data_IF_593981115316
#
_entry.id   IF_593981115316
#
_cell.length_a   1.000
_cell.length_b   1.000
_cell.length_c   1.000
_cell.angle_alpha   90.00
_cell.angle_beta   90.00
_cell.angle_gamma   90.00
#
_symmetry.space_group_name_H-M   'P 1'
#
loop_
_entity.id
_entity.type
_entity.pdbx_description
1 polymer ?
#
# COMPACT_ATOMS: atom_id res chain seq x y z
N UNK A 1 -3.86 7.44 -7.61
CA UNK A 1 -4.52 6.08 -7.21
C UNK A 1 -3.51 5.14 -6.81
N UNK A 2 -4.22 4.57 -5.69
CA UNK A 2 -3.52 3.40 -4.69
C UNK A 2 -3.72 1.99 -5.19
N UNK A 3 -2.89 1.12 -5.61
CA UNK A 3 -3.85 -0.54 -5.77
C UNK A 3 -3.02 -1.16 -4.59
N UNK A 4 -3.59 -1.76 -3.90
CA UNK A 4 -3.28 -2.79 -3.11
C UNK A 4 -3.79 -4.33 -3.09
N UNK A 5 -2.85 -5.49 -2.57
CA UNK A 5 -3.56 -6.51 -2.29
C UNK A 5 -4.37 -6.88 -1.27
N UNK A 6 -5.48 -7.81 -1.09
CA UNK A 6 -6.40 -7.47 0.18
C UNK A 6 -5.94 -9.60 0.55
N UNK A 7 -6.07 -9.66 2.07
CA UNK A 7 -6.27 -10.66 2.62
C UNK A 7 -7.67 -10.47 2.91
N UNK A 8 -8.56 -11.18 2.64
CA UNK A 8 -10.00 -11.99 3.29
C UNK A 8 -10.17 -12.14 4.53
N UNK A 9 -9.80 -11.56 5.45
CA UNK A 9 -10.43 -12.35 6.94
C UNK A 9 -12.03 -12.26 7.30
N UNK A 10 -12.18 -13.22 7.81
CA UNK A 10 -13.90 -13.59 7.85
C UNK A 10 -14.37 -12.59 9.03
N UNK A 11 -15.11 -12.18 9.49
CA UNK A 11 -15.91 -11.53 10.40
C UNK A 11 -15.23 -11.36 11.65
N UNK A 12 -14.41 -10.43 11.87
CA UNK A 12 -13.35 -10.53 12.75
C UNK A 12 -14.26 -9.21 13.89
N UNK A 13 -14.04 -9.29 15.23
CA UNK A 13 -14.42 -8.32 16.01
C UNK A 13 -13.45 -7.68 16.78
N UNK A 14 -13.11 -6.69 16.77
CA UNK A 14 -11.91 -5.44 16.81
C UNK A 14 -12.11 -5.65 18.55
N UNK A 15 -11.45 -6.59 19.24
CA UNK A 15 -10.49 -6.71 20.29
C UNK A 15 -9.38 -7.01 19.81
N UNK A 16 -8.73 -6.47 20.87
CA UNK A 16 -6.60 -6.47 20.77
C UNK A 16 -5.76 -7.46 20.39
N UNK A 17 -6.75 -8.67 21.57
CA UNK A 17 -6.65 -10.11 21.50
C UNK A 17 -6.56 -10.61 20.33
N UNK A 18 -7.86 -10.51 19.90
CA UNK A 18 -8.13 -11.21 18.36
C UNK A 18 -7.34 -11.06 17.58
N UNK A 19 -6.60 -9.49 17.17
CA UNK A 19 -5.41 -9.18 16.37
C UNK A 19 -3.79 -9.77 16.38
N UNK A 20 -3.90 -9.92 17.32
CA UNK A 20 -3.10 -10.79 17.95
C UNK A 20 -2.63 -12.29 17.92
N UNK A 21 -4.11 -12.83 18.05
CA UNK A 21 -4.22 -14.34 17.76
C UNK A 21 -4.21 -14.32 15.82
N UNK A 22 -5.14 -13.57 15.39
CA UNK A 22 -4.77 -13.83 13.99
C UNK A 22 -4.10 -13.65 13.26
N UNK A 23 -2.65 -12.67 13.80
CA UNK A 23 -1.09 -13.05 13.49
C UNK A 23 -0.55 -14.17 13.37
N UNK A 24 -1.10 -15.17 14.75
CA UNK A 24 0.31 -16.15 15.37
C UNK A 24 -0.60 -17.17 13.94
N UNK A 25 -1.74 -17.25 14.34
CA UNK A 25 -2.55 -18.15 13.04
C UNK A 25 -2.19 -18.28 11.58
N UNK A 26 -1.85 -16.56 11.32
CA UNK A 26 -1.98 -15.94 9.43
C UNK A 26 0.15 -17.00 9.45
N UNK A 27 1.08 -17.20 10.06
CA UNK A 27 2.02 -17.99 10.50
C UNK A 27 2.22 -19.54 10.54
N UNK A 28 1.03 -19.52 10.95
CA UNK A 28 0.98 -21.31 11.47
C UNK A 28 1.92 -21.87 10.14
N UNK A 29 1.95 -22.16 8.94
CA UNK A 29 2.11 -22.97 8.03
C UNK A 29 3.17 -22.48 7.14
N UNK A 30 3.94 -21.83 8.20
CA UNK A 30 5.11 -21.48 7.99
C UNK A 30 6.67 -21.86 7.99
N UNK A 31 7.01 -22.47 7.01
CA UNK A 31 8.12 -22.99 7.07
C UNK A 31 9.48 -22.44 6.40
N UNK A 32 10.35 -22.54 6.76
CA UNK A 32 11.97 -21.38 6.49
C UNK A 32 12.22 -22.27 5.15
N UNK A 33 12.26 -23.79 5.24
CA UNK A 33 12.37 -24.80 3.70
C UNK A 33 11.33 -24.54 2.58
N UNK A 34 9.79 -24.26 3.03
CA UNK A 34 9.54 -24.47 2.15
C UNK A 34 9.66 -23.17 0.84
N UNK A 35 9.09 -23.69 -0.27
CA UNK A 35 8.94 -23.29 -1.84
C UNK A 35 7.66 -22.33 -2.35
N UNK A 36 8.20 -20.98 -1.23
CA UNK A 36 7.34 -19.44 -1.73
C UNK A 36 7.46 -18.68 -2.94
N UNK A 37 7.71 -19.58 -3.86
CA UNK A 37 8.19 -18.74 -5.16
C UNK A 37 7.19 -18.75 -6.02
N UNK A 38 7.12 -17.63 -6.60
CA UNK A 38 5.93 -16.92 -7.54
C UNK A 38 6.25 -17.61 -8.61
N UNK A 39 5.55 -18.31 -9.64
CA UNK A 39 6.27 -18.30 -11.13
C UNK A 39 5.43 -17.27 -11.87
N UNK A 40 6.18 -16.47 -12.83
CA UNK A 40 6.11 -15.88 -13.62
C UNK A 40 5.92 -16.23 -15.14
N UNK A 41 4.97 -16.11 -15.78
CA UNK A 41 5.61 -16.29 -17.25
C UNK A 41 6.22 -15.69 -18.04
N UNK A 42 7.10 -14.76 -17.21
CA UNK A 42 7.92 -14.29 -17.73
C UNK A 42 9.42 -15.15 -18.27
N UNK A 43 9.93 -14.71 -19.20
CA UNK A 43 10.87 -15.14 -19.88
C UNK A 43 12.11 -15.42 -19.00
N UNK A 44 13.15 -15.93 -19.05
CA UNK A 44 14.65 -16.08 -17.89
C UNK A 44 15.08 -14.49 -18.68
N UNK A 45 15.91 -14.20 -17.58
CA UNK A 45 17.12 -13.12 -18.43
C UNK A 45 17.96 -13.36 -18.59
N UNK A 46 18.33 -11.78 -19.95
CA UNK A 46 19.58 -12.41 -20.61
C UNK A 46 20.61 -11.04 -19.95
N UNK A 47 21.64 -10.98 -19.52
CA UNK A 47 22.55 -10.06 -19.48
C UNK A 47 22.64 -9.28 -20.77
N UNK A 48 23.16 -7.83 -20.87
CA UNK A 48 22.92 -7.13 -22.33
C UNK A 48 24.19 -5.79 -22.15
N UNK A 49 25.75 -5.62 -23.17
CA UNK A 49 26.23 -5.12 -22.90
C UNK A 49 26.10 -3.52 -22.07
N UNK A 50 25.25 -2.90 -22.56
CA UNK A 50 24.88 -1.37 -21.65
C UNK A 50 24.37 -1.72 -20.04
N UNK A 51 23.76 -2.64 -20.13
CA UNK A 51 23.33 -2.85 -18.44
C UNK A 51 24.36 -3.33 -17.72
N UNK A 52 25.46 -4.05 -18.32
CA UNK A 52 26.27 -5.02 -17.91
C UNK A 52 27.26 -4.21 -17.47
N UNK A 53 27.70 -3.15 -18.14
CA UNK A 53 28.90 -2.55 -18.13
C UNK A 53 28.78 -1.40 -16.92
N UNK A 54 27.62 -0.80 -16.65
CA UNK A 54 27.30 -0.32 -15.44
C UNK A 54 27.21 -0.65 -14.40
N UNK A 55 26.78 -2.43 -14.44
CA UNK A 55 26.41 -2.69 -13.32
C UNK A 55 28.11 -3.68 -12.43
N UNK A 56 28.99 -4.06 -13.53
CA UNK A 56 30.59 -4.29 -13.76
C UNK A 56 31.00 -2.89 -12.77
N UNK A 57 30.77 -1.12 -13.34
CA UNK A 57 31.69 -0.62 -12.73
C UNK A 57 30.77 -0.13 -12.06
N UNK A 58 29.88 -0.26 -11.06
CA UNK A 58 29.39 0.00 -9.86
C UNK A 58 29.66 -1.11 -8.83
N UNK A 59 30.14 -2.10 -9.02
CA UNK A 59 30.84 -3.14 -8.17
C UNK A 59 32.22 -3.06 -8.01
N UNK A 60 32.94 -2.59 -9.06
CA UNK A 60 34.80 -2.11 -8.94
C UNK A 60 34.68 -0.52 -7.95
N UNK A 61 33.38 -0.09 -8.18
CA UNK A 61 33.37 1.49 -7.59
C UNK A 61 33.30 1.06 -5.67
N UNK A 62 32.31 -0.39 -5.53
CA UNK A 62 31.67 -0.45 -4.60
C UNK A 62 33.35 -1.70 -3.60
N UNK A 63 34.09 -2.12 -4.09
CA UNK A 63 34.87 -2.85 -3.47
C UNK A 63 36.69 -1.83 -3.36
N UNK A 64 36.70 -0.74 -4.45
CA UNK A 64 37.76 0.49 -4.30
C UNK A 64 37.16 0.83 -2.96
N UNK A 65 35.88 1.58 -2.91
CA UNK A 65 35.42 2.34 -1.53
C UNK A 65 35.58 1.24 -0.40
N UNK A 66 35.55 0.00 -0.71
CA UNK A 66 35.96 -0.76 0.69
C UNK A 66 37.30 -1.17 0.81
N UNK A 67 38.26 -0.86 -0.07
CA UNK A 67 39.62 -1.14 0.23
C UNK A 67 39.92 -2.34 0.03
N UNK A 68 38.91 -3.27 -1.42
CA UNK A 68 39.77 -4.86 -1.77
C UNK A 68 40.39 -4.40 -2.71
N UNK A 69 41.18 -5.75 -3.03
CA UNK A 69 41.78 -5.79 -4.13
C UNK A 69 41.14 -6.11 -5.37
N UNK A 70 41.23 -5.14 -6.32
CA UNK A 70 40.62 -5.09 -7.48
C UNK A 70 41.29 -6.04 -8.69
N UNK A 71 42.40 -6.18 -8.97
CA UNK A 71 43.30 -6.89 -9.83
C UNK A 71 42.68 -8.04 -10.35
N UNK A 72 41.91 -8.68 -10.05
CA UNK A 72 40.90 -9.85 -10.56
C UNK A 72 39.37 -9.71 -10.59
N UNK A 73 38.81 -8.20 -10.32
CA UNK A 73 37.41 -8.02 -10.43
C UNK A 73 36.88 -8.12 -11.79
N UNK A 74 35.44 -8.86 -11.74
CA UNK A 74 34.74 -8.93 -12.91
C UNK A 74 35.11 -7.90 -14.11
N UNK A 75 34.79 -8.26 -15.05
CA UNK A 75 35.09 -7.36 -16.03
C UNK A 75 34.01 -7.19 -17.39
N UNK A 76 34.10 -6.21 -18.37
CA UNK A 76 32.66 -6.41 -19.16
C UNK A 76 32.73 -7.34 -19.93
N UNK A 77 34.10 -8.44 -20.07
CA UNK A 77 34.14 -9.40 -21.18
C UNK A 77 33.54 -10.57 -20.53
N UNK A 78 33.32 -10.61 -19.10
CA UNK A 78 32.62 -11.79 -18.27
C UNK A 78 31.57 -11.98 -18.12
N UNK A 79 30.22 -11.29 -18.85
CA UNK A 79 29.41 -11.09 -19.60
C UNK A 79 28.57 -12.68 -19.61
N UNK A 80 29.01 -13.07 -20.83
CA UNK A 80 28.55 -14.46 -21.26
C UNK A 80 28.89 -15.50 -20.32
N UNK A 81 29.58 -15.74 -19.52
CA UNK A 81 29.85 -16.49 -18.34
C UNK A 81 28.80 -16.40 -17.41
N UNK A 82 28.50 -15.18 -17.00
CA UNK A 82 27.45 -15.16 -16.09
C UNK A 82 25.95 -15.31 -16.78
N UNK A 83 25.70 -14.95 -17.86
CA UNK A 83 24.77 -15.67 -18.56
C UNK A 83 24.68 -17.18 -18.84
N UNK A 84 25.23 -17.87 -18.86
CA UNK A 84 25.72 -18.86 -18.81
C UNK A 84 25.46 -19.72 -17.44
N UNK A 85 25.31 -19.20 -16.09
CA UNK A 85 25.02 -19.13 -14.30
C UNK A 85 23.32 -18.70 -14.92
N UNK A 86 23.00 -18.11 -15.31
CA UNK A 86 21.23 -17.83 -15.33
C UNK A 86 20.14 -18.78 -15.54
N UNK A 87 20.63 -19.96 -15.97
CA UNK A 87 19.74 -21.36 -15.62
C UNK A 87 19.93 -21.85 -14.26
N UNK A 88 20.50 -21.04 -13.79
CA UNK A 88 20.63 -21.62 -12.49
C UNK A 88 19.89 -20.49 -11.48
N UNK A 89 19.19 -20.99 -10.74
CA UNK A 89 18.51 -20.05 -10.02
C UNK A 89 18.98 -19.37 -8.95
N UNK A 90 18.57 -18.37 -8.27
CA UNK A 90 18.73 -17.60 -7.43
C UNK A 90 19.45 -18.50 -6.08
N UNK A 91 20.46 -18.32 -5.30
CA UNK A 91 21.24 -18.98 -5.02
C UNK A 91 20.50 -19.05 -2.80
N UNK A 92 19.69 -17.91 -2.72
CA UNK A 92 19.11 -17.54 -1.27
C UNK A 92 17.65 -18.56 -1.39
N UNK A 93 16.74 -18.10 -2.43
CA UNK A 93 15.63 -18.18 -2.98
C UNK A 93 15.14 -19.16 -3.81
N UNK A 94 15.64 -19.76 -4.54
CA UNK A 94 15.93 -20.80 -5.50
C UNK A 94 14.53 -20.32 -6.78
N UNK A 95 14.05 -18.48 -6.70
CA UNK A 95 14.03 -18.12 -7.57
C UNK A 95 14.30 -18.33 -8.92
N UNK A 96 13.67 -18.65 -10.02
CA UNK A 96 14.11 -18.16 -11.59
C UNK A 96 14.47 -16.30 -11.84
N UNK A 97 15.43 -16.30 -12.57
CA UNK A 97 15.80 -15.12 -13.08
C UNK A 97 15.06 -14.59 -14.06
N UNK A 98 14.41 -13.20 -14.12
CA UNK A 98 13.60 -12.93 -14.80
C UNK A 98 13.78 -11.09 -15.08
N UNK A 99 12.57 -10.35 -16.06
CA UNK A 99 12.80 -9.06 -16.36
C UNK A 99 12.29 -8.34 -14.78
N UNK A 100 11.68 -9.73 -13.79
CA UNK A 100 11.00 -8.74 -12.75
C UNK A 100 12.13 -9.28 -11.58
N UNK A 101 12.58 -10.29 -11.82
CA UNK A 101 13.32 -10.91 -10.98
C UNK A 101 14.54 -11.07 -11.62
N UNK A 102 15.70 -9.85 -10.74
CA UNK A 102 16.40 -9.34 -11.68
C UNK A 102 17.61 -10.06 -11.15
N UNK A 103 19.03 -10.62 -11.64
CA UNK A 103 20.36 -11.64 -11.13
C UNK A 103 21.16 -10.06 -11.18
N UNK A 104 21.56 -10.44 -9.35
CA UNK A 104 22.85 -9.48 -9.13
C UNK A 104 23.99 -10.62 -9.06
N UNK A 105 25.11 -9.85 -8.82
CA UNK A 105 26.55 -10.64 -8.35
C UNK A 105 26.48 -10.63 -7.21
N UNK A 106 26.73 -11.63 -6.05
CA UNK A 106 26.68 -11.87 -4.93
C UNK A 106 27.76 -12.53 -4.17
N UNK A 107 29.08 -12.06 -3.29
CA UNK A 107 30.17 -12.39 -3.13
C UNK A 107 29.97 -13.41 -2.13
N UNK A 108 30.91 -14.42 -1.90
CA UNK A 108 31.00 -16.07 -1.31
C UNK A 108 31.26 -14.64 -0.13
N UNK A 109 32.51 -14.59 0.20
CA UNK A 109 33.35 -13.50 1.30
C UNK A 109 32.99 -12.58 0.81
N UNK A 110 32.50 -11.13 1.84
CA UNK A 110 32.52 -9.72 1.57
C UNK A 110 33.99 -9.30 1.80
N UNK A 111 34.52 -10.01 2.38
CA UNK A 111 36.52 -9.45 1.85
C UNK A 111 37.30 -9.86 1.17
N UNK A 112 36.51 -10.71 -0.15
CA UNK A 112 36.83 -10.56 -1.66
C UNK A 112 36.49 -9.41 -2.40
N UNK A 113 36.52 -9.01 -2.87
CA UNK A 113 36.41 -8.47 -4.29
C UNK A 113 34.99 -8.93 -5.15
N UNK A 114 34.78 -8.63 -6.33
CA UNK A 114 33.74 -9.41 -7.20
C UNK A 114 34.62 -9.98 -7.93
N UNK A 115 35.40 -11.00 -7.91
CA UNK A 115 35.93 -12.06 -8.73
C UNK A 115 35.24 -13.35 -9.30
N UNK A 116 35.61 -13.53 -10.25
CA UNK A 116 34.21 -14.69 -11.08
C UNK A 116 34.44 -15.71 -10.22
N UNK A 117 35.63 -16.44 -9.18
CA UNK A 117 35.32 -17.07 -8.41
C UNK A 117 34.76 -16.65 -6.82
N UNK A 118 34.31 -15.93 -6.21
CA UNK A 118 33.72 -15.01 -5.78
C UNK A 118 32.97 -14.59 -5.57
N UNK A 119 31.75 -14.94 -6.86
CA UNK A 119 30.41 -14.29 -7.17
C UNK A 119 29.72 -15.58 -7.29
N UNK A 120 28.02 -15.70 -6.97
CA UNK A 120 27.18 -16.55 -7.19
C UNK A 120 26.03 -15.59 -7.63
N UNK A 121 25.07 -16.04 -8.22
CA UNK A 121 24.43 -15.37 -9.03
C UNK A 121 23.00 -15.17 -7.50
N UNK A 122 22.75 -13.48 -7.34
CA UNK A 122 21.46 -13.37 -6.27
C UNK A 122 20.33 -12.79 -6.56
N UNK A 123 19.22 -12.85 -6.11
CA UNK A 123 18.21 -11.58 -6.86
C UNK A 123 18.62 -10.64 -6.13
N UNK A 124 18.09 -9.15 -6.69
CA UNK A 124 18.29 -7.87 -6.02
C UNK A 124 17.68 -8.18 -4.32
N UNK A 125 16.60 -8.37 -4.56
CA UNK A 125 16.06 -8.50 -3.08
C UNK A 125 16.82 -9.32 -2.16
N UNK A 126 17.25 -10.52 -2.87
CA UNK A 126 17.68 -11.18 -1.86
C UNK A 126 19.02 -10.77 -1.13
N UNK A 127 20.43 -10.45 -2.25
CA UNK A 127 21.05 -9.65 -1.89
C UNK A 127 20.81 -8.86 -0.84
N UNK A 128 20.05 -7.63 -1.25
CA UNK A 128 20.01 -6.13 -0.32
C UNK A 128 19.35 -6.97 0.93
N UNK A 129 18.71 -8.23 1.52
CA UNK A 129 18.39 -8.58 2.42
C UNK A 129 19.77 -9.17 3.33
N UNK A 130 20.43 -9.89 2.63
CA UNK A 130 21.73 -10.74 3.13
C UNK A 130 23.00 -9.19 3.11
N UNK A 131 23.06 -8.61 2.50
CA UNK A 131 23.88 -7.61 2.82
C UNK A 131 25.37 -8.22 3.48
N UNK A 132 25.57 -7.28 4.87
CA UNK A 132 26.77 -8.30 5.54
C UNK A 132 25.78 -8.74 6.56
N UNK A 133 24.73 -9.20 6.98
CA UNK A 133 24.13 -9.77 8.01
C UNK A 133 24.35 -11.40 8.55
N UNK A 134 23.22 -11.89 9.10
CA UNK A 134 24.16 -13.37 9.52
C UNK A 134 23.14 -14.65 8.17
N UNK A 135 23.84 -15.13 7.97
CA UNK A 135 23.04 -16.47 6.54
C UNK A 135 21.61 -16.94 7.01
N UNK A 136 22.13 -17.39 8.19
CA UNK A 136 20.30 -17.90 9.16
C UNK A 136 19.48 -16.98 9.18
N UNK A 137 20.16 -15.81 9.62
CA UNK A 137 18.57 -14.78 9.77
C UNK A 137 18.33 -14.19 8.43
N UNK A 138 19.36 -13.85 7.61
CA UNK A 138 18.78 -12.71 6.20
C UNK A 138 18.27 -14.52 5.54
N UNK A 139 18.24 -15.92 5.83
CA UNK A 139 17.10 -17.29 5.03
C UNK A 139 15.70 -17.00 5.68
N UNK A 140 16.05 -16.75 6.69
CA UNK A 140 14.53 -15.90 7.66
C UNK A 140 13.90 -15.23 6.79
N UNK A 141 14.43 -13.72 7.33
CA UNK A 141 13.81 -13.00 6.55
C UNK A 141 13.26 -13.12 5.18
N UNK A 142 14.29 -13.56 4.45
CA UNK A 142 13.79 -13.61 2.75
C UNK A 142 12.62 -14.64 2.73
N UNK A 143 12.63 -16.07 3.48
CA UNK A 143 11.44 -16.77 3.27
C UNK A 143 9.92 -16.38 4.20
N UNK A 144 10.46 -15.87 5.44
CA UNK A 144 8.89 -14.93 5.87
C UNK A 144 8.33 -14.22 5.10
N UNK A 145 9.30 -13.15 4.01
CA UNK A 145 8.53 -12.35 3.18
C UNK A 145 8.21 -12.71 1.83
N UNK A 146 8.82 -13.66 0.83
CA UNK A 146 8.16 -14.92 0.05
C UNK A 146 6.92 -14.91 1.06
N UNK A 147 6.67 -15.66 1.90
CA UNK A 147 5.55 -16.49 2.42
C UNK A 147 4.20 -15.45 2.62
N UNK A 148 4.69 -13.90 3.40
CA UNK A 148 3.93 -12.65 3.42
C UNK A 148 3.68 -12.02 1.91
N UNK A 149 4.12 -12.68 0.68
CA UNK A 149 3.60 -11.95 -0.39
C UNK A 149 2.52 -13.31 -0.78
N UNK A 150 2.50 -14.92 -0.79
CA UNK A 150 2.29 -15.69 -1.05
C UNK A 150 0.61 -15.91 -0.46
N UNK A 151 0.78 -15.62 0.45
CA UNK A 151 -0.52 -15.82 1.74
C UNK A 151 -1.03 -14.15 1.76
N UNK A 152 -0.62 -13.33 1.22
CA UNK A 152 -1.11 -11.82 1.00
C UNK A 152 -1.31 -10.97 2.16
N UNK A 153 -0.54 -11.06 2.93
CA UNK A 153 -0.42 -10.83 4.51
C UNK A 153 -0.15 -9.32 4.43
N UNK A 154 -0.46 -8.29 5.03
CA UNK A 154 -0.29 -7.24 5.59
C UNK A 154 1.50 -7.05 5.75
N UNK A 155 2.10 -5.93 4.99
CA UNK A 155 3.59 -5.56 4.59
C UNK A 155 3.41 -4.15 5.14
N UNK A 156 4.75 -3.42 5.87
CA UNK A 156 5.16 -2.16 5.96
C UNK A 156 5.12 -1.67 4.58
N UNK A 157 4.17 -0.43 4.28
CA UNK A 157 4.22 0.44 3.70
C UNK A 157 5.82 1.12 3.48
N UNK A 158 6.95 0.78 2.54
CA UNK A 158 7.64 1.87 2.19
C UNK A 158 7.71 3.06 2.16
N UNK A 159 6.74 3.37 1.37
CA UNK A 159 6.39 4.54 0.47
C UNK A 159 5.87 5.52 1.56
N UNK A 160 6.71 6.79 1.40
CA UNK A 160 6.19 7.81 2.15
C UNK A 160 4.54 8.32 1.69
N UNK A 161 4.49 8.76 0.31
CA UNK A 161 3.46 9.31 0.08
C UNK A 161 2.05 8.42 0.12
N UNK A 162 2.28 7.43 -0.50
CA UNK A 162 1.32 6.11 -0.09
C UNK A 162 0.98 5.89 0.81
N UNK A 163 1.82 6.36 1.94
CA UNK A 163 1.84 6.24 3.37
C UNK A 163 0.53 7.14 4.03
N UNK A 164 0.58 8.26 3.30
CA UNK A 164 -0.08 9.58 3.41
C UNK A 164 -1.39 9.68 3.34
N UNK A 165 -1.28 9.17 1.52
CA UNK A 165 -2.24 9.08 0.81
C UNK A 165 -3.17 7.85 1.61
N UNK A 166 -3.03 6.81 2.31
CA UNK A 166 -3.87 5.84 2.39
C UNK A 166 -3.95 6.27 4.26
N UNK A 167 -3.57 6.94 4.30
CA UNK A 167 -3.68 7.81 6.02
C UNK A 167 -5.50 8.46 5.92
N UNK A 168 -5.17 9.57 4.74
CA UNK A 168 -6.02 10.54 4.56
C UNK A 168 -7.58 9.71 4.75
N UNK A 169 -7.52 8.72 4.16
CA UNK A 169 -8.92 7.88 3.87
C UNK A 169 -8.58 7.38 5.39
N UNK A 170 -8.57 7.29 6.72
CA UNK A 170 -8.88 6.71 8.13
C UNK A 170 -8.96 8.00 8.73
N UNK A 171 -10.38 8.10 8.03
CA UNK A 171 -11.49 9.26 9.39
C UNK A 171 -11.85 8.33 10.79
N UNK A 172 -10.83 8.12 11.16
CA UNK A 172 -10.90 8.44 12.49
C UNK A 172 -10.32 9.52 13.13
N UNK A 173 -11.44 10.26 14.14
CA UNK A 173 -11.00 11.90 14.75
C UNK A 173 -9.54 11.28 15.52
N UNK A 174 -8.89 12.26 15.64
CA UNK A 174 -7.68 12.35 16.17
C UNK A 174 -8.25 11.63 17.72
N UNK A 175 -7.74 10.28 18.34
CA UNK A 175 -7.77 10.17 19.93
C UNK A 175 -6.78 11.16 20.72
N UNK A 176 -6.90 12.47 20.40
CA UNK A 176 -6.47 13.71 21.19
C UNK A 176 -8.09 13.26 21.41
N UNK A 177 -8.63 13.23 22.79
CA UNK A 177 -9.58 13.15 23.65
C UNK A 177 -9.29 15.10 23.71
N UNK A 178 -9.70 15.70 22.82
CA UNK A 178 -10.45 17.08 22.62
C UNK A 178 -11.21 16.65 23.52
N UNK A 179 -11.84 17.27 24.68
CA UNK A 179 -12.98 17.14 25.86
C UNK A 179 -13.65 17.55 24.92
N UNK A 180 -14.65 17.11 24.01
CA UNK A 180 -15.78 17.58 24.00
C UNK A 180 -16.97 17.31 24.90
N UNK A 181 -16.84 17.91 25.97
CA UNK A 181 -17.64 17.62 27.34
C UNK A 181 -18.98 18.60 26.89
N UNK A 182 -19.86 17.01 26.40
CA UNK A 182 -21.69 16.98 25.93
C UNK A 182 -21.79 16.83 27.68
N UNK A 183 -22.68 17.71 27.79
CA UNK A 183 -23.47 17.84 28.78
C UNK A 183 -24.98 17.85 28.79
N UNK A 184 -25.61 16.34 29.25
CA UNK A 184 -27.09 16.42 29.24
C UNK A 184 -27.92 17.43 29.59
N UNK A 185 -28.56 18.48 28.54
CA UNK A 185 -29.60 19.38 29.34
C UNK A 185 -29.02 20.83 29.34
N UNK A 186 -27.51 20.56 29.13
CA UNK A 186 -27.07 21.94 28.88
C UNK A 186 -26.48 22.23 27.71
N UNK A 187 -25.59 21.20 27.13
CA UNK A 187 -25.06 21.31 25.50
C UNK A 187 -26.05 21.54 24.47
N UNK A 188 -25.88 22.33 23.56
CA UNK A 188 -26.81 22.27 21.96
C UNK A 188 -26.32 22.02 21.10
N UNK A 189 -27.07 21.34 20.02
CA UNK A 189 -26.47 20.59 19.75
C UNK A 189 -25.86 21.73 18.32
N UNK A 190 -24.34 21.75 17.54
CA UNK A 190 -24.21 22.66 16.90
C UNK A 190 -24.07 22.37 15.03
N UNK A 191 -24.39 23.17 14.38
CA UNK A 191 -24.15 23.03 13.29
C UNK A 191 -23.03 23.94 12.60
N UNK A 192 -22.34 24.10 11.06
CA UNK A 192 -21.29 24.39 10.97
C UNK A 192 -22.74 25.18 9.62
N UNK A 193 -22.38 26.62 9.12
CA UNK A 193 -22.72 27.04 7.94
C UNK A 193 -21.97 28.06 7.12
N UNK A 194 -21.46 27.34 6.10
CA UNK A 194 -20.93 28.56 5.27
C UNK A 194 -21.79 29.61 4.64
N UNK A 195 -20.90 30.60 5.14
CA UNK A 195 -21.46 31.42 4.22
C UNK A 195 -20.55 31.69 2.72
N UNK A 196 -21.79 32.36 1.68
CA UNK A 196 -21.60 32.56 -0.24
C UNK A 196 -21.02 33.23 -0.17
N UNK A 197 -20.97 34.27 0.38
CA UNK A 197 -20.32 36.13 0.04
C UNK A 197 -19.19 36.23 0.75
N UNK A 198 -18.59 35.59 1.78
CA UNK A 198 -17.37 35.56 2.89
C UNK A 198 -16.52 34.79 2.65
N UNK A 199 -16.78 33.72 2.30
CA UNK A 199 -16.34 32.37 1.87
C UNK A 199 -15.72 31.74 3.42
N UNK A 200 -16.19 31.82 4.28
CA UNK A 200 -15.93 31.52 5.78
C UNK A 200 -16.95 30.65 5.89
N UNK A 201 -16.63 29.67 7.34
CA UNK A 201 -17.72 28.65 7.34
C UNK A 201 -17.67 29.02 9.04
N UNK A 202 -19.43 29.18 9.90
CA UNK A 202 -19.43 29.51 10.44
C UNK A 202 -19.99 28.36 11.99
N UNK A 203 -19.75 28.48 12.80
CA UNK A 203 -20.56 27.17 13.54
C UNK A 203 -21.43 28.12 14.87
N UNK A 204 -22.83 27.37 14.60
CA UNK A 204 -23.71 27.66 15.31
C UNK A 204 -24.50 26.96 16.23
N UNK A 205 -24.91 27.55 17.28
CA UNK A 205 -26.04 26.52 18.22
C UNK A 205 -27.29 26.75 17.72
N UNK A 206 -28.40 25.08 17.36
CA UNK A 206 -29.48 24.73 17.25
C UNK A 206 -29.94 24.75 18.37
N UNK A 207 -31.30 25.37 18.57
CA UNK A 207 -32.32 24.85 19.90
C UNK A 207 -32.29 23.81 20.25
N UNK A 208 -31.69 22.65 19.66
CA UNK A 208 -31.90 21.64 20.06
C UNK A 208 -31.04 21.22 21.21
N UNK A 209 -30.77 21.02 22.41
CA UNK A 209 -30.40 20.68 23.37
C UNK A 209 -30.03 19.00 23.63
N UNK A 210 -29.00 18.79 23.62
CA UNK A 210 -28.52 16.73 23.95
C UNK A 210 -29.60 16.91 25.30
N UNK A 211 -31.00 15.93 25.27
CA UNK A 211 -31.72 14.93 25.95
C UNK A 211 -30.65 13.62 26.65
N UNK A 212 -29.83 13.13 25.87
CA UNK A 212 -29.48 11.37 25.81
C UNK A 212 -28.13 11.32 25.73
N UNK A 213 -27.15 10.60 26.72
CA UNK A 213 -26.08 10.26 26.07
C UNK A 213 -25.78 9.01 26.13
N UNK A 214 -25.48 8.26 25.04
CA UNK A 214 -25.45 6.89 24.85
C UNK A 214 -24.23 6.09 25.29
N UNK A 215 -23.01 7.13 25.64
CA UNK A 215 -21.71 6.27 26.19
C UNK A 215 -20.61 7.39 26.24
N UNK A 216 -19.57 6.97 27.23
CA UNK A 216 -18.95 8.21 27.58
C UNK A 216 -17.70 8.10 26.56
N UNK A 217 -16.90 8.77 25.73
CA UNK A 217 -15.94 8.73 24.65
C UNK A 217 -14.81 8.50 25.48
N UNK A 218 -14.55 7.81 26.37
CA UNK A 218 -12.88 7.39 26.75
C UNK A 218 -11.92 6.03 26.04
N UNK A 219 -13.12 5.91 25.03
CA UNK A 219 -13.23 4.36 24.11
C UNK A 219 -13.88 4.46 22.94
N UNK A 220 -13.95 5.61 22.22
CA UNK A 220 -14.60 5.07 21.00
C UNK A 220 -13.45 4.50 20.02
N UNK A 221 -13.87 3.21 20.56
CA UNK A 221 -13.63 2.22 19.01
C UNK A 221 -14.69 2.32 18.18
N UNK A 222 -14.44 3.59 17.38
CA UNK A 222 -15.66 3.86 16.29
C UNK A 222 -15.54 2.30 15.54
N UNK A 223 -16.83 1.73 15.87
CA UNK A 223 -17.11 0.71 15.08
C UNK A 223 -16.65 0.71 13.62
N UNK A 224 -15.28 0.22 13.48
CA UNK A 224 -14.13 0.72 12.42
C UNK A 224 -15.62 0.85 10.87
N UNK A 225 -14.73 1.56 10.38
CA UNK A 225 -15.72 1.65 8.93
C UNK A 225 -15.07 0.18 8.28
N UNK A 226 -14.05 -0.90 8.98
CA UNK A 226 -13.51 -1.81 8.76
C UNK A 226 -14.02 -2.83 9.67
N UNK A 227 -15.16 -2.57 10.39
CA UNK A 227 -16.12 -3.82 10.91
C UNK A 227 -16.35 -5.25 10.27
N UNK A 228 -16.12 -6.29 9.80
CA UNK A 228 -16.57 -7.52 9.19
C UNK A 228 -17.91 -7.82 9.59
N UNK A 229 -18.81 -6.90 10.52
CA UNK A 229 -20.04 -7.20 10.80
C UNK A 229 -21.03 -6.57 9.67
N UNK A 230 -21.77 -7.58 9.05
CA UNK A 230 -23.01 -7.00 7.68
C UNK A 230 -23.52 -5.34 8.06
N UNK A 231 -23.05 -4.90 7.51
CA UNK A 231 -23.62 -3.29 7.94
C UNK A 231 -25.03 -2.97 6.62
N UNK A 232 -25.91 -3.07 6.54
CA UNK A 232 -27.13 -2.69 5.48
C UNK A 232 -26.92 -1.60 4.61
N UNK A 233 -26.30 -0.66 5.40
CA UNK A 233 -25.67 0.41 4.49
C UNK A 233 -24.57 0.44 3.53
N UNK A 234 -23.47 -0.75 3.73
CA UNK A 234 -22.69 -0.99 3.36
C UNK A 234 -22.51 -2.50 2.87
N UNK A 235 -23.58 -2.98 1.61
CA UNK A 235 -23.93 -4.46 2.00
C UNK A 235 -22.99 -5.02 0.93
N UNK A 236 -22.13 -4.21 0.22
CA UNK A 236 -20.99 -4.60 -1.12
C UNK A 236 -19.82 -5.02 -0.06
N UNK A 237 -19.67 -5.25 1.26
CA UNK A 237 -18.51 -5.67 2.22
C UNK A 237 -18.74 -7.53 2.23
N UNK A 238 -20.10 -7.64 2.01
CA UNK A 238 -20.38 -8.97 2.03
C UNK A 238 -20.19 -9.43 3.86
N UNK A 239 -19.85 -8.09 4.91
CA UNK A 239 -18.97 -8.64 6.13
C UNK A 239 -17.45 -8.86 6.25
N UNK A 240 -16.76 -8.82 4.97
CA UNK A 240 -15.62 -9.09 5.05
C UNK A 240 -15.07 -7.84 5.45
N UNK A 241 -13.85 -8.05 6.30
CA UNK A 241 -12.89 -6.78 6.61
C UNK A 241 -11.73 -6.87 5.48
N UNK A 242 -11.70 -5.82 4.65
CA UNK A 242 -10.33 -5.92 3.89
C UNK A 242 -9.35 -4.91 4.12
N UNK A 243 -8.33 -5.61 4.60
CA UNK A 243 -7.17 -4.95 4.90
C UNK A 243 -6.15 -4.80 3.99
N UNK A 244 -5.23 -3.65 3.69
CA UNK A 244 -4.29 -2.93 2.73
C UNK A 244 -3.36 -4.56 2.93
N UNK A 245 -3.01 -5.37 2.23
CA UNK A 245 -2.00 -6.02 2.23
C UNK A 245 -0.73 -5.76 1.81
N UNK A 246 -0.55 -5.28 0.55
CA UNK A 246 0.63 -4.77 0.14
C UNK A 246 0.49 -3.71 -1.36
N UNK A 247 1.01 -2.81 -0.99
CA UNK A 247 0.88 -1.95 -2.71
C UNK A 247 1.25 -2.59 -3.92
N UNK A 248 0.63 -2.32 -4.46
CA UNK A 248 1.33 -3.27 -5.88
C UNK A 248 1.17 -2.08 -7.10
N UNK A 249 0.85 -1.29 -6.72
CA UNK A 249 1.45 0.36 -7.91
C UNK A 249 0.64 1.65 -6.70
N UNK A 250 1.34 2.48 -7.69
CA UNK A 250 0.84 3.97 -7.20
C UNK A 250 0.82 4.78 -8.68
N UNK A 251 -0.51 5.40 -9.13
CA UNK A 251 -0.47 6.08 -10.13
C UNK A 251 -0.97 7.24 -10.19
N UNK A 252 -0.37 8.29 -10.24
CA UNK A 252 -0.45 9.70 -10.32
C UNK A 252 -0.67 10.46 -11.68
N UNK A 253 -1.46 11.03 -11.34
CA UNK A 253 -1.74 11.72 -12.79
C UNK A 253 -1.94 13.11 -12.80
N UNK A 254 -1.81 13.93 -11.52
CA UNK A 254 -2.01 15.58 -11.83
C UNK A 254 -0.99 16.20 -11.20
N UNK A 255 0.75 15.31 -11.13
CA UNK A 255 1.74 15.99 -11.14
C UNK A 255 2.34 15.82 -12.54
N UNK A 256 1.95 15.51 -13.07
CA UNK A 256 2.31 15.18 -14.86
C UNK A 256 1.80 16.24 -15.81
N UNK A 257 2.99 17.07 -16.34
CA UNK A 257 2.47 18.37 -17.38
C UNK A 257 2.55 17.55 -18.67
N UNK A 258 2.72 16.79 -19.00
CA UNK A 258 2.58 15.52 -20.37
C UNK A 258 1.15 15.25 -20.23
N UNK A 259 0.32 15.55 -21.40
CA UNK A 259 -0.78 15.35 -21.63
C UNK A 259 -0.94 13.85 -22.34
N UNK A 260 0.09 13.29 -22.90
CA UNK A 260 -0.09 12.00 -23.22
C UNK A 260 0.00 11.05 -22.55
N UNK A 261 0.97 11.31 -21.47
CA UNK A 261 1.10 10.25 -20.24
C UNK A 261 -0.09 10.29 -19.55
N UNK A 262 -0.71 11.48 -19.14
CA UNK A 262 -2.18 11.72 -18.52
C UNK A 262 -3.18 10.54 -18.70
N UNK A 263 -3.06 10.67 -20.23
CA UNK A 263 -4.40 9.79 -20.97
C UNK A 263 -3.73 8.49 -20.72
N UNK A 264 -3.05 7.91 -20.89
CA UNK A 264 -2.24 6.70 -20.58
C UNK A 264 -2.27 6.19 -19.31
N UNK A 265 -2.02 7.09 -18.77
CA UNK A 265 -2.47 6.58 -16.81
C UNK A 265 -3.60 6.58 -16.48
N UNK A 266 -4.46 7.83 -17.37
CA UNK A 266 -6.23 7.81 -16.86
C UNK A 266 -6.92 6.27 -17.58
N UNK A 267 -6.13 5.87 -18.56
CA UNK A 267 -7.10 4.14 -19.26
C UNK A 267 -6.40 3.20 -18.41
N UNK A 268 -5.12 3.18 -17.88
CA UNK A 268 -4.62 2.57 -16.91
C UNK A 268 -5.77 2.19 -15.74
N UNK A 269 -5.77 3.36 -15.28
CA UNK A 269 -6.47 3.30 -14.05
C UNK A 269 -8.37 3.09 -14.06
N UNK A 270 -8.69 3.12 -15.34
CA UNK A 270 -9.93 3.31 -15.89
C UNK A 270 -10.22 1.36 -16.13
N UNK A 271 -8.96 0.68 -17.02
CA UNK A 271 -9.07 -0.49 -17.08
C UNK A 271 -9.15 -1.47 -15.46
N UNK A 272 -8.25 -0.40 -14.49
CA UNK A 272 -8.36 -1.28 -12.91
C UNK A 272 -9.39 -1.21 -12.08
N UNK A 273 -10.18 0.17 -12.52
CA UNK A 273 -11.63 0.34 -11.99
C UNK A 273 -12.94 -0.48 -12.75
N UNK A 274 -12.52 -1.06 -14.10
CA UNK A 274 -13.49 -1.56 -14.65
C UNK A 274 -13.43 -3.04 -14.35
N UNK A 275 -12.35 -3.53 -14.67
CA UNK A 275 -11.97 -5.46 -14.30
C UNK A 275 -12.98 -5.71 -14.26
N UNK A 276 -13.26 -6.98 -14.93
CA UNK A 276 -14.14 -7.99 -14.34
C UNK A 276 -13.33 -9.16 -13.42
N UNK A 277 -12.26 -8.73 -13.13
CA UNK A 277 -11.60 -9.20 -11.66
C UNK A 277 -12.20 -8.91 -10.50
N UNK A 278 -12.36 -7.74 -10.40
CA UNK A 278 -12.73 -7.30 -9.37
C UNK A 278 -13.88 -7.89 -8.06
N UNK A 279 -14.39 -9.51 -8.95
CA UNK A 279 -15.34 -9.59 -8.50
C UNK A 279 -14.90 -11.23 -7.77
N UNK A 280 -13.52 -11.26 -8.61
CA UNK A 280 -12.77 -12.89 -8.13
C UNK A 280 -11.69 -12.88 -6.95
N UNK A 281 -12.15 -13.71 -5.68
CA UNK A 281 -11.47 -13.69 -5.02
C UNK A 281 -9.66 -13.95 -5.11
N UNK A 282 -9.38 -14.62 -6.37
CA UNK A 282 -8.31 -14.79 -6.75
C UNK A 282 -7.49 -13.55 -7.16
N UNK A 283 -8.35 -13.13 -8.18
CA UNK A 283 -7.74 -11.83 -8.91
C UNK A 283 -8.02 -10.65 -9.33
N UNK A 284 -8.98 -10.37 -7.74
CA UNK A 284 -9.47 -9.17 -7.39
C UNK A 284 -8.23 -8.13 -6.69
N UNK A 285 -8.22 -7.09 -7.36
CA UNK A 285 -7.68 -5.93 -7.22
C UNK A 285 -8.19 -5.27 -6.22
N UNK A 286 -8.07 -4.50 -4.85
CA UNK A 286 -8.41 -3.32 -4.06
C UNK A 286 -7.84 -2.33 -4.76
N UNK A 287 -8.62 -1.42 -4.26
CA UNK A 287 -7.86 0.18 -5.21
C UNK A 287 -8.47 1.39 -4.13
N UNK A 288 -7.45 2.50 -3.89
CA UNK A 288 -8.29 3.57 -3.33
C UNK A 288 -7.86 4.36 -3.94
N UNK A 289 -8.61 5.37 -4.72
CA UNK A 289 -8.48 6.20 -5.30
C UNK A 289 -9.23 7.69 -5.05
N UNK A 290 -8.25 8.76 -5.00
CA UNK A 290 -8.81 10.31 -4.70
C UNK A 290 -9.10 10.77 -5.92
N UNK A 291 -10.82 11.50 -5.86
CA UNK A 291 -11.05 11.67 -6.75
C UNK A 291 -11.52 13.25 -6.22
N UNK A 292 -11.60 14.24 -7.20
CA UNK A 292 -11.72 15.75 -7.08
C UNK A 292 -13.34 15.61 -7.36
N UNK A 293 -14.23 15.76 -6.67
CA UNK A 293 -15.44 16.28 -6.67
C UNK A 293 -15.63 17.58 -6.93
N UNK A 294 -16.93 18.00 -7.19
CA UNK A 294 -17.02 19.22 -7.02
C UNK A 294 -18.79 19.23 -6.69
N UNK A 295 -19.05 20.26 -5.62
CA UNK A 295 -20.20 20.54 -4.89
C UNK A 295 -20.05 21.71 -5.38
N UNK A 296 -21.98 21.79 -6.04
CA UNK A 296 -21.87 23.63 -6.79
C UNK A 296 -22.10 24.07 -4.97
N UNK A 297 -21.73 25.13 -5.70
CA UNK A 297 -21.65 26.41 -4.25
C UNK A 297 -22.96 26.42 -3.26
N UNK A 298 -24.34 26.11 -4.05
CA UNK A 298 -25.81 26.40 -3.67
C UNK A 298 -25.79 25.32 -2.88
N UNK A 299 -25.20 24.39 -3.04
CA UNK A 299 -25.37 22.78 -2.23
C UNK A 299 -24.35 22.56 -0.76
N UNK A 300 -23.52 23.59 -1.10
CA UNK A 300 -22.21 23.73 0.14
C UNK A 300 -22.75 23.12 1.74
N UNK A 301 -24.15 23.81 2.05
CA UNK A 301 -24.52 24.04 3.21
C UNK A 301 -25.60 22.59 3.60
N UNK A 302 -26.17 21.69 2.63
CA UNK A 302 -26.53 20.21 2.71
C UNK A 302 -25.33 19.36 2.91
N UNK A 303 -23.94 19.59 2.75
CA UNK A 303 -22.89 18.70 2.71
C UNK A 303 -21.74 18.95 3.73
N UNK A 304 -21.56 20.39 4.46
CA UNK A 304 -20.57 20.77 4.79
C UNK A 304 -20.64 20.36 6.55
N UNK A 305 -21.58 19.80 7.02
CA UNK A 305 -21.80 19.01 8.31
C UNK A 305 -21.14 17.65 8.27
N UNK A 306 -21.55 16.58 6.86
CA UNK A 306 -21.25 15.40 6.69
C UNK A 306 -20.88 15.64 5.39
N UNK A 307 -19.52 15.38 4.59
CA UNK A 307 -19.50 15.14 3.44
C UNK A 307 -20.18 14.40 3.03
N UNK A 308 -20.08 13.90 1.55
CA UNK A 308 -21.04 13.17 0.89
C UNK A 308 -20.18 12.18 0.74
N UNK A 309 -20.47 11.30 1.98
CA UNK A 309 -19.92 9.70 2.06
C UNK A 309 -21.54 9.64 0.87
N UNK A 310 -21.19 8.75 -0.10
CA UNK A 310 -21.96 8.37 -0.98
C UNK A 310 -22.47 7.29 -0.61
N UNK A 311 -23.48 7.48 0.06
CA UNK A 311 -24.54 6.82 1.03
C UNK A 311 -26.18 6.62 0.30
N UNK A 312 -26.15 6.23 -0.89
CA UNK A 312 -27.68 6.02 -1.15
C UNK A 312 -28.48 6.98 -1.87
N UNK A 313 -27.85 7.75 -2.73
CA UNK A 313 -28.61 8.48 -3.40
C UNK A 313 -29.20 7.49 -4.48
N UNK A 314 -30.50 7.44 -4.57
CA UNK A 314 -31.24 6.51 -5.61
C UNK A 314 -30.22 6.25 -7.18
N UNK A 315 -29.66 5.59 -7.37
CA UNK A 315 -29.55 5.69 -8.62
C UNK A 315 -29.31 4.01 -8.91
N UNK A 316 -30.15 3.92 -10.36
CA UNK A 316 -30.14 2.22 -11.00
C UNK A 316 -28.54 1.69 -11.36
N UNK A 317 -27.94 1.17 -9.98
CA UNK A 317 -26.80 0.50 -10.01
C UNK A 317 -26.77 -1.03 -10.47
N UNK A 318 -26.84 -0.94 -11.78
CA UNK A 318 -26.26 -2.27 -11.89
C UNK A 318 -25.08 -3.10 -11.21
N UNK A 319 -24.98 -4.49 -11.53
CA UNK A 319 -23.78 -5.14 -11.19
C UNK A 319 -22.52 -4.33 -11.43
N UNK A 320 -22.49 -3.54 -13.02
CA UNK A 320 -21.11 -3.14 -14.03
C UNK A 320 -20.66 -1.61 -12.87
N UNK A 321 -21.86 -1.22 -11.47
CA UNK A 321 -21.19 0.20 -11.38
C UNK A 321 -20.53 0.57 -10.14
N UNK A 322 -19.77 -0.52 -9.56
CA UNK A 322 -19.48 -0.77 -8.22
C UNK A 322 -17.71 -0.21 -8.81
N UNK A 323 -17.62 1.29 -8.01
CA UNK A 323 -16.54 1.60 -7.63
C UNK A 323 -16.47 1.83 -5.92
N UNK A 324 -15.89 0.91 -5.38
CA UNK A 324 -15.54 1.37 -3.62
C UNK A 324 -14.56 2.87 -3.99
N UNK A 325 -15.55 3.70 -4.02
CA UNK A 325 -14.55 4.86 -3.78
C UNK A 325 -14.44 5.58 -2.09
N UNK A 326 -13.69 5.19 -1.44
CA UNK A 326 -13.37 5.75 -0.26
C UNK A 326 -12.18 6.50 -0.69
N UNK A 327 -11.95 8.23 -0.88
CA UNK A 327 -11.70 9.22 -0.50
C UNK A 327 -12.65 10.65 -1.32
N UNK A 328 -13.14 11.40 -0.78
CA UNK A 328 -13.45 12.85 -1.68
C UNK A 328 -12.49 12.90 -0.71
N UNK A 329 -11.26 13.92 -1.74
CA UNK A 329 -10.27 14.73 -1.13
C UNK A 329 -11.06 16.05 -1.10
N UNK A 330 -11.23 16.94 0.18
CA UNK A 330 -11.71 18.15 0.52
C UNK A 330 -9.96 19.10 0.58
N UNK A 331 -9.69 19.49 -0.96
CA UNK A 331 -9.28 20.23 -1.02
C UNK A 331 -10.25 21.56 -1.11
N UNK A 332 -10.52 22.05 0.44
CA UNK A 332 -10.56 22.93 1.04
C UNK A 332 -9.90 23.34 1.81
N UNK A 333 -8.70 24.51 0.68
CA UNK A 333 -7.47 25.05 1.69
C UNK A 333 -8.33 25.98 2.15
N UNK A 334 -8.31 25.38 3.76
CA UNK A 334 -8.07 26.79 5.25
C UNK A 334 -6.89 27.42 4.33
N UNK A 335 -6.64 28.97 4.68
CA UNK A 335 -5.54 29.64 4.50
C UNK A 335 -5.76 30.51 6.14
N UNK A 336 -4.71 29.50 7.14
CA UNK A 336 -4.81 30.71 8.39
C UNK A 336 -4.28 31.26 7.97
N UNK A 337 -4.72 32.78 8.17
CA UNK A 337 -4.04 33.97 7.87
C UNK A 337 -3.63 34.34 10.01
N UNK A 338 -2.20 33.81 10.39
CA UNK A 338 -2.12 34.03 11.70
C UNK A 338 -1.63 36.23 11.27
N UNK A 339 -2.66 36.83 12.13
CA UNK A 339 -2.31 37.76 12.83
C UNK A 339 -3.45 38.07 13.82
#
# INVERSE_FOLDING_TARGET
MVVVNSRIDGPICPTTIFVTLNYNYAWEDFDINGNYNIETGNKEYKFYSEKWNKKVESYLQQDNKAGRDTTNNVTASDMDYFNELIPNKCCYCQAKFTSVNKPTLERIDNNIAHTKDNCKLACQLCNSTRSNKDADVSKLMIQMYKYAIVKNLPMTIDDEEVYWFLRKSIHGGLSQVFHQYNIKGLTHINELKHNLEETNVTAYDLDYIITHILDLDFNSLYPSAFCGIYNKNNPYTGGTMYMAGRVTGHIKIREANDQDYRDTKRKEMMNIINSLDRFSEEKGQLFIASVKGHIDKSHINEHINFPPIWRKRTYKTDKKKLILLMAIDRQLSFHYRWC
#
